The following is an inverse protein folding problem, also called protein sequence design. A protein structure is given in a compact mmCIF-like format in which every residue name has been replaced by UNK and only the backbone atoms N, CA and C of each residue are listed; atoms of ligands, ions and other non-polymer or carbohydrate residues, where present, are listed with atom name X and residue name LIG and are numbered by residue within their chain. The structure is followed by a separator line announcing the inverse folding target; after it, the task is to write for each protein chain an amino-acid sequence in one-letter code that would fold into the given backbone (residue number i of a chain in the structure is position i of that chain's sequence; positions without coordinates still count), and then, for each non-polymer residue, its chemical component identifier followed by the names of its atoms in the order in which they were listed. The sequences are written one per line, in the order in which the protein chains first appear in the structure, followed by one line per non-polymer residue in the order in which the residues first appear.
data_IF_305050234777
#
_entry.id   IF_305050234777
#
_cell.length_a   1.000
_cell.length_b   1.000
_cell.length_c   1.000
_cell.angle_alpha   90.00
_cell.angle_beta   90.00
_cell.angle_gamma   90.00
#
_symmetry.space_group_name_H-M   'P 1'
#
loop_
_entity.id
_entity.type
_entity.pdbx_description
1 polymer ?
#
# COMPACT_ATOMS: atom_id res chain seq x y z
N UNK A 1 -0.70 1.93 14.01
CA UNK A 1 0.54 1.62 13.04
C UNK A 1 -0.28 0.87 12.02
N UNK A 2 0.06 1.78 10.59
CA UNK A 2 -0.49 1.02 9.13
C UNK A 2 0.92 -0.26 8.92
N UNK A 3 0.52 -1.19 8.15
CA UNK A 3 1.67 -1.90 7.60
C UNK A 3 0.70 -2.14 5.78
N UNK A 4 0.88 -1.95 4.90
CA UNK A 4 0.12 -2.38 3.86
C UNK A 4 1.12 -2.65 2.63
N UNK A 5 0.38 -3.67 2.30
CA UNK A 5 0.88 -4.09 0.86
C UNK A 5 0.72 -3.62 -0.36
N UNK A 6 1.29 -3.19 -1.02
CA UNK A 6 0.37 -2.49 -2.28
C UNK A 6 1.03 -2.51 -3.83
N UNK A 7 0.96 -2.41 -4.74
CA UNK A 7 1.15 -2.25 -5.82
C UNK A 7 2.11 -1.27 -6.21
N UNK A 8 1.69 0.36 -6.04
CA UNK A 8 2.07 1.59 -6.00
C UNK A 8 2.44 2.41 -4.78
N UNK A 9 2.85 3.71 -5.20
CA UNK A 9 2.93 4.42 -3.60
C UNK A 9 2.44 5.71 -4.03
N UNK A 10 1.31 5.75 -3.87
CA UNK A 10 0.56 6.66 -4.39
C UNK A 10 -0.01 7.36 -3.21
N UNK A 11 0.61 7.36 -2.03
CA UNK A 11 -0.08 7.82 -0.88
C UNK A 11 0.42 9.42 -1.08
N UNK A 12 -0.33 10.06 -1.81
CA UNK A 12 -0.73 11.42 -2.14
C UNK A 12 -1.51 12.42 -1.12
N UNK A 13 -0.93 13.57 -1.42
CA UNK A 13 -1.73 14.74 0.10
C UNK A 13 -3.26 14.69 -0.39
N UNK A 14 -3.82 14.12 1.17
CA UNK A 14 -5.37 14.37 1.09
C UNK A 14 -5.99 15.00 0.32
N UNK A 15 -6.76 14.49 -0.10
CA UNK A 15 -7.82 15.21 -1.37
C UNK A 15 -7.28 15.79 -2.75
N UNK A 16 -5.79 15.43 -3.11
CA UNK A 16 -5.31 16.08 -4.34
C UNK A 16 -5.66 15.53 -5.63
N UNK A 17 -6.41 14.71 -5.60
CA UNK A 17 -7.48 14.29 -6.90
C UNK A 17 -8.46 15.02 -7.06
N UNK A 18 -9.51 14.80 -6.08
CA UNK A 18 -10.71 15.48 -5.96
C UNK A 18 -10.80 17.32 -5.59
N UNK A 19 -9.41 17.94 -5.48
CA UNK A 19 -9.05 19.06 -5.23
C UNK A 19 -8.39 19.63 -6.58
N UNK A 20 -7.64 18.48 -7.85
CA UNK A 20 -7.43 19.02 -9.13
C UNK A 20 -8.70 18.94 -9.95
N UNK A 21 -9.63 17.77 -9.91
CA UNK A 21 -10.63 17.96 -10.43
C UNK A 21 -11.65 19.19 -10.44
N UNK A 22 -11.99 19.54 -9.22
CA UNK A 22 -12.01 21.05 -9.02
C UNK A 22 -11.70 22.31 -9.46
N UNK A 23 -10.33 21.87 -9.49
CA UNK A 23 -9.19 23.16 -10.03
C UNK A 23 -9.18 23.09 -11.61
N UNK A 24 -9.41 22.11 -12.52
CA UNK A 24 -9.20 22.26 -13.89
C UNK A 24 -10.38 22.76 -14.53
N UNK A 25 -8.99 24.21 -15.60
CA UNK A 25 -10.07 25.24 -16.20
C UNK A 25 -9.93 24.51 -17.54
N UNK A 26 -10.49 25.35 -18.13
CA UNK A 26 -11.34 24.92 -19.48
C UNK A 26 -10.15 24.58 -20.02
N UNK A 27 -9.80 23.16 -20.87
CA UNK A 27 -8.28 23.29 -22.00
C UNK A 27 -7.50 22.28 -20.85
N UNK A 28 -7.71 21.48 -19.87
CA UNK A 28 -6.62 20.39 -19.10
C UNK A 28 -5.87 20.75 -18.48
N UNK A 29 -5.74 22.60 -18.17
CA UNK A 29 -4.63 23.17 -17.49
C UNK A 29 -5.30 23.58 -16.13
N UNK A 30 -3.86 22.72 -15.49
CA UNK A 30 -4.43 22.69 -13.80
C UNK A 30 -3.98 23.59 -12.93
N UNK A 31 -4.42 24.14 -12.13
CA UNK A 31 -3.85 25.09 -11.48
C UNK A 31 -3.53 24.78 -9.95
N UNK A 32 -2.06 24.21 -10.12
CA UNK A 32 -1.74 22.96 -9.14
C UNK A 32 -1.73 23.36 -7.86
N UNK A 33 -1.30 24.58 -7.82
CA UNK A 33 -0.61 25.55 -6.47
C UNK A 33 -1.92 25.77 -5.86
N UNK A 34 -3.36 26.09 -6.64
CA UNK A 34 -4.71 26.45 -6.04
C UNK A 34 -5.05 25.27 -5.93
N UNK A 35 -5.20 23.92 -6.15
CA UNK A 35 -5.24 22.76 -6.19
C UNK A 35 -4.63 22.08 -4.71
N UNK A 36 -3.37 22.66 -4.34
CA UNK A 36 -3.03 21.76 -3.44
C UNK A 36 -3.64 22.63 -2.26
N UNK A 37 -3.15 23.78 -2.09
CA UNK A 37 -4.08 24.63 -1.06
C UNK A 37 -5.44 23.98 -0.92
N UNK A 38 -6.34 24.26 -1.71
CA UNK A 38 -7.51 23.31 -0.96
C UNK A 38 -7.49 22.40 -0.62
N UNK A 39 -6.44 21.33 -1.05
CA UNK A 39 -6.43 19.69 -0.43
C UNK A 39 -6.05 20.02 1.03
N UNK A 40 -4.77 21.45 1.27
CA UNK A 40 -4.63 21.36 2.97
C UNK A 40 -5.86 21.92 3.77
N UNK A 41 -6.48 23.12 2.91
CA UNK A 41 -7.88 23.53 3.71
C UNK A 41 -8.44 22.78 3.51
N UNK A 42 -8.79 21.82 3.09
CA UNK A 42 -9.95 20.74 3.44
C UNK A 42 -9.46 19.60 4.55
N UNK A 43 -7.96 19.41 4.59
CA UNK A 43 -7.84 18.37 5.58
C UNK A 43 -7.48 19.19 6.78
N UNK A 44 -7.31 20.43 7.00
CA UNK A 44 -7.46 21.24 8.21
C UNK A 44 -9.06 20.98 8.78
N UNK A 45 -10.12 21.02 7.51
CA UNK A 45 -11.23 21.32 8.32
C UNK A 45 -12.01 20.00 8.50
N UNK A 46 -11.55 18.97 8.04
CA UNK A 46 -12.28 17.60 7.97
C UNK A 46 -12.38 16.77 9.65
N UNK A 47 -13.16 17.21 9.91
CA UNK A 47 -13.67 16.43 10.87
C UNK A 47 -13.80 14.80 10.94
N UNK A 48 -12.87 13.98 11.85
CA UNK A 48 -12.76 12.81 11.77
C UNK A 48 -14.68 12.44 12.40
N UNK A 49 -15.63 13.16 13.02
CA UNK A 49 -16.50 12.49 13.16
C UNK A 49 -17.92 12.55 11.88
N UNK A 50 -17.69 12.96 11.00
CA UNK A 50 -18.34 13.34 10.08
C UNK A 50 -17.49 12.75 9.09
N UNK A 51 -17.80 11.81 8.85
CA UNK A 51 -17.09 10.67 8.18
C UNK A 51 -17.12 10.85 5.83
N UNK A 52 -18.25 11.91 6.04
CA UNK A 52 -18.74 12.58 4.85
C UNK A 52 -17.66 12.57 3.28
N UNK A 53 -16.54 12.87 4.33
CA UNK A 53 -15.19 13.65 3.49
C UNK A 53 -14.51 12.37 2.83
N UNK A 54 -14.67 11.53 3.27
CA UNK A 54 -14.06 9.93 2.85
C UNK A 54 -14.10 9.32 1.25
N UNK A 55 -15.47 9.67 0.57
CA UNK A 55 -15.51 10.11 -0.60
C UNK A 55 -15.05 10.37 -1.76
N UNK A 56 -14.54 11.65 -0.90
CA UNK A 56 -13.50 12.70 -1.60
C UNK A 56 -12.13 12.39 -1.82
N UNK A 57 -11.49 10.89 -1.01
CA UNK A 57 -10.00 10.39 -0.80
C UNK A 57 -10.33 9.58 -1.80
N UNK A 58 -9.39 9.29 -2.73
CA UNK A 58 -8.85 8.70 -3.84
C UNK A 58 -7.52 7.71 -3.61
N UNK A 59 -7.68 6.51 -3.98
CA UNK A 59 -6.49 5.56 -3.81
C UNK A 59 -5.82 5.58 -2.36
N UNK A 60 -4.20 5.91 -2.55
CA UNK A 60 -3.86 5.54 -1.22
C UNK A 60 -4.33 7.12 -0.01
N UNK A 61 -4.59 8.34 -0.66
CA UNK A 61 -4.98 9.53 -0.06
C UNK A 61 -5.08 9.58 1.22
N UNK A 62 -6.13 8.49 1.74
CA UNK A 62 -6.29 8.07 3.29
C UNK A 62 -5.73 7.48 4.20
N UNK A 63 -4.16 7.30 3.95
CA UNK A 63 -2.97 6.78 4.43
C UNK A 63 -2.25 8.55 4.86
N UNK A 64 -2.25 9.24 4.33
CA UNK A 64 -1.57 10.44 4.41
C UNK A 64 -2.94 11.27 5.02
N UNK A 65 -4.09 11.08 5.59
CA UNK A 65 -5.34 11.70 5.85
C UNK A 65 -4.82 11.13 7.44
N UNK A 66 -4.92 10.08 7.47
CA UNK A 66 -5.04 8.85 8.98
C UNK A 66 -3.63 9.68 9.79
N UNK A 67 -2.52 9.43 8.89
CA UNK A 67 -1.59 9.77 9.59
C UNK A 67 -1.46 11.43 9.86
N UNK A 68 -1.80 12.39 8.79
CA UNK A 68 -1.90 14.03 9.35
C UNK A 68 -2.93 14.35 10.22
N UNK A 69 -4.29 13.68 10.44
CA UNK A 69 -4.80 13.52 11.79
C UNK A 69 -4.47 12.80 13.21
N UNK A 70 -3.61 11.72 12.64
CA UNK A 70 -3.26 11.34 14.52
C UNK A 70 -3.90 9.85 14.49
N UNK A 71 -4.68 9.41 12.83
CA UNK A 71 -5.53 7.97 13.27
C UNK A 71 -4.81 6.70 13.48
N UNK A 72 -3.45 7.09 12.93
CA UNK A 72 -2.34 6.08 13.01
C UNK A 72 -0.92 7.49 13.22
N UNK A 73 -0.09 6.68 13.69
CA UNK A 73 0.87 7.29 14.16
C UNK A 73 2.18 7.18 12.56
N UNK A 74 1.91 6.53 12.22
CA UNK A 74 2.85 5.65 10.69
C UNK A 74 2.28 4.76 10.03
N UNK A 75 2.74 4.42 8.81
CA UNK A 75 2.64 4.26 7.62
C UNK A 75 3.78 3.43 6.90
N UNK A 76 4.03 2.34 7.00
CA UNK A 76 4.90 1.63 6.04
C UNK A 76 4.40 0.81 5.10
N UNK A 77 4.86 1.42 3.66
CA UNK A 77 4.22 0.60 2.60
C UNK A 77 5.40 -0.22 1.94
N UNK A 78 5.01 -0.90 1.62
CA UNK A 78 5.58 -2.02 1.25
C UNK A 78 5.50 -2.52 -0.35
N UNK A 79 5.78 -1.57 -1.62
CA UNK A 79 5.46 -2.12 -2.56
C UNK A 79 6.45 -2.06 -3.51
N UNK A 80 6.19 -2.85 -4.84
CA UNK A 80 6.88 -2.80 -6.33
C UNK A 80 7.20 -1.31 -7.02
N UNK A 81 6.59 -0.69 -7.08
CA UNK A 81 6.56 0.46 -7.99
C UNK A 81 6.79 1.77 -6.38
N UNK A 82 8.27 1.48 -6.05
CA UNK A 82 8.59 2.74 -5.19
C UNK A 82 9.23 3.75 -5.78
N UNK A 83 9.46 5.00 -5.04
CA UNK A 83 10.12 5.97 -5.32
C UNK A 83 11.76 5.93 -5.42
N UNK A 84 12.55 6.45 -5.27
CA UNK A 84 13.74 6.12 -5.04
C UNK A 84 14.15 6.77 -3.77
N UNK A 85 13.65 7.58 -3.33
CA UNK A 85 13.05 8.20 -1.62
C UNK A 85 12.65 7.30 -0.64
N UNK A 86 12.83 6.54 0.59
CA UNK A 86 12.67 5.79 1.74
C UNK A 86 11.14 6.53 2.76
N UNK A 87 11.39 7.71 1.68
CA UNK A 87 9.91 8.40 2.87
C UNK A 87 8.86 9.43 1.95
N UNK A 88 7.58 9.79 2.04
CA UNK A 88 6.68 10.29 1.71
C UNK A 88 7.67 11.51 1.16
N UNK A 89 7.85 12.80 0.59
CA UNK A 89 8.30 14.33 0.66
C UNK A 89 7.40 14.53 1.28
N UNK A 90 6.20 14.71 1.65
CA UNK A 90 4.97 15.57 1.83
C UNK A 90 4.97 14.86 3.19
N UNK A 91 5.41 13.94 3.85
CA UNK A 91 4.83 13.40 4.68
C UNK A 91 5.52 12.35 5.48
N UNK A 92 6.70 12.94 6.54
CA UNK A 92 7.54 12.52 7.30
C UNK A 92 7.26 11.02 7.98
N UNK A 93 5.62 10.93 8.21
CA UNK A 93 4.98 9.26 8.83
C UNK A 93 4.50 8.39 8.15
N UNK A 94 5.39 8.58 6.32
CA UNK A 94 5.08 7.56 5.85
C UNK A 94 6.19 7.21 5.16
N UNK A 95 6.64 5.63 4.69
CA UNK A 95 8.10 4.87 5.04
C UNK A 95 7.63 3.99 4.08
N UNK A 96 8.21 4.09 2.85
CA UNK A 96 8.51 3.13 1.54
C UNK A 96 9.63 2.42 1.66
N UNK A 97 9.19 1.00 1.44
CA UNK A 97 10.02 -0.29 1.69
C UNK A 97 9.82 -0.99 0.26
N UNK A 98 10.31 -0.69 -0.71
CA UNK A 98 10.79 -1.68 -2.02
C UNK A 98 10.71 -2.94 -2.33
N UNK A 99 9.74 -3.24 -2.51
CA UNK A 99 10.04 -4.76 -2.81
C UNK A 99 11.46 -5.19 -4.21
N UNK A 100 12.37 -4.13 -4.16
CA UNK A 100 13.76 -4.54 -5.02
C UNK A 100 14.35 -5.06 -4.02
N UNK A 101 14.61 -6.67 -3.96
CA UNK A 101 15.40 -7.28 -3.37
C UNK A 101 17.51 -7.13 -4.11
N UNK A 102 17.49 -5.78 -4.77
CA UNK A 102 18.66 -6.12 -4.78
C UNK A 102 20.23 -6.43 -4.53
N UNK A 103 20.30 -7.19 -3.56
CA UNK A 103 21.45 -7.70 -2.85
C UNK A 103 21.29 -8.96 -3.00
N UNK A 104 19.36 -9.47 -2.85
CA UNK A 104 19.11 -10.99 -2.73
C UNK A 104 19.19 -11.36 -4.06
N UNK A 105 19.01 -10.95 -5.34
CA UNK A 105 19.11 -11.57 -6.46
C UNK A 105 20.23 -10.43 -7.65
N UNK A 106 21.52 -10.14 -6.70
CA UNK A 106 22.58 -9.60 -7.18
C UNK A 106 23.15 -10.25 -8.47
N UNK A 107 23.23 -9.61 -9.59
CA UNK A 107 24.06 -10.36 -10.68
C UNK A 107 22.91 -10.82 -11.71
N UNK A 108 21.63 -10.60 -11.60
CA UNK A 108 19.98 -10.99 -12.31
C UNK A 108 20.58 -9.86 -13.06
N UNK A 109 19.66 -10.08 -14.42
CA UNK A 109 19.43 -9.36 -15.39
C UNK A 109 18.20 -8.43 -15.18
N UNK A 110 17.97 -7.79 -15.33
CA UNK A 110 16.47 -6.56 -14.82
C UNK A 110 16.05 -7.04 -16.15
N UNK A 111 15.79 -8.14 -16.21
CA UNK A 111 14.39 -8.53 -17.56
C UNK A 111 12.82 -8.88 -17.03
N UNK A 112 12.03 -9.32 -17.86
CA UNK A 112 11.28 -10.06 -17.43
C UNK A 112 10.88 -11.22 -16.75
N UNK A 113 11.81 -11.53 -16.73
CA UNK A 113 12.06 -12.89 -15.83
C UNK A 113 12.29 -12.34 -14.63
N UNK A 114 13.44 -11.70 -14.10
CA UNK A 114 13.53 -10.89 -12.96
C UNK A 114 12.00 -10.23 -12.29
N UNK A 115 11.44 -9.47 -13.36
CA UNK A 115 9.80 -8.74 -12.40
C UNK A 115 9.23 -10.07 -12.34
N UNK A 116 8.71 -11.27 -12.88
CA UNK A 116 8.73 -12.45 -12.92
C UNK A 116 8.67 -13.57 -11.33
N UNK A 117 9.91 -13.27 -10.87
CA UNK A 117 10.26 -13.47 -9.97
C UNK A 117 9.76 -13.26 -8.60
N UNK A 118 10.05 -11.50 -8.89
CA UNK A 118 9.84 -10.61 -7.68
C UNK A 118 8.27 -10.37 -7.50
N UNK A 119 7.87 -10.72 -8.13
CA UNK A 119 5.80 -11.07 -8.69
C UNK A 119 5.71 -12.11 -7.38
N UNK A 120 5.94 -13.67 -8.58
CA UNK A 120 5.87 -14.96 -7.78
C UNK A 120 6.09 -15.25 -6.17
N UNK A 121 6.91 -14.29 -5.70
CA UNK A 121 7.82 -14.57 -4.58
C UNK A 121 7.04 -13.64 -3.50
N UNK A 122 5.86 -12.91 -3.84
CA UNK A 122 6.44 -11.31 -3.09
C UNK A 122 5.62 -11.63 -1.62
N UNK A 123 5.19 -12.57 -1.26
CA UNK A 123 4.94 -13.10 -0.26
C UNK A 123 5.64 -14.44 0.41
N UNK A 124 6.60 -15.00 -0.33
CA UNK A 124 7.41 -16.01 0.24
C UNK A 124 8.25 -15.77 1.68
N UNK A 125 7.99 -16.57 2.16
CA UNK A 125 9.10 -15.94 3.82
C UNK A 125 10.34 -15.18 3.62
N UNK A 126 10.98 -15.93 2.52
CA UNK A 126 12.69 -15.60 2.37
C UNK A 126 12.96 -14.07 1.62
N UNK A 127 11.66 -13.81 1.11
CA UNK A 127 11.27 -12.58 0.53
C UNK A 127 10.59 -11.55 1.69
N UNK A 128 9.58 -11.55 1.80
CA UNK A 128 8.35 -10.86 2.77
C UNK A 128 9.99 -10.55 4.20
N UNK A 129 10.26 -11.18 4.53
CA UNK A 129 11.21 -10.88 5.54
C UNK A 129 12.22 -9.78 5.21
N UNK A 130 12.94 -9.59 4.56
CA UNK A 130 13.72 -8.77 4.08
C UNK A 130 12.85 -7.13 4.13
N UNK A 131 11.88 -7.24 3.43
CA UNK A 131 11.05 -6.02 3.60
C UNK A 131 10.85 -5.51 4.96
N UNK A 132 9.96 -6.81 6.07
CA UNK A 132 9.48 -6.42 7.38
C UNK A 132 10.57 -6.27 8.15
N UNK A 133 12.28 -6.94 7.84
CA UNK A 133 13.16 -6.39 8.52
C UNK A 133 13.70 -4.58 8.88
N UNK A 134 12.97 -4.13 7.44
CA UNK A 134 13.38 -2.47 7.69
C UNK A 134 12.16 -1.91 8.46
N UNK A 135 11.65 -2.39 8.75
CA UNK A 135 9.89 -1.78 9.67
C UNK A 135 10.52 -2.00 11.38
N UNK A 136 11.24 -1.37 12.00
CA UNK A 136 11.73 -1.08 13.15
C UNK A 136 10.84 -1.72 14.41
N UNK A 137 12.07 -2.53 14.88
CA UNK A 137 11.28 -3.65 16.18
C UNK A 137 9.61 -3.18 17.23
N UNK A 138 10.65 -1.45 17.31
CA UNK A 138 9.53 -1.14 18.65
C UNK A 138 8.24 -0.79 17.33
N UNK A 139 7.40 -1.34 16.63
CA UNK A 139 6.75 -0.96 15.69
C UNK A 139 5.96 -2.59 15.44
N UNK A 140 6.69 -3.65 15.93
CA UNK A 140 6.19 -5.25 15.71
C UNK A 140 5.25 -5.80 16.12
N UNK A 141 4.33 -4.74 17.29
CA UNK A 141 2.74 -5.25 18.24
C UNK A 141 2.18 -4.30 17.72
N UNK A 142 0.62 -4.10 17.12
CA UNK A 142 -0.11 -3.28 17.34
C UNK A 142 -0.51 -2.80 16.25
N UNK A 143 -0.37 -3.11 14.97
CA UNK A 143 -1.07 -2.42 13.49
C UNK A 143 -1.85 -2.78 12.87
N UNK A 144 -2.63 -2.33 11.82
CA UNK A 144 -3.50 -2.95 10.84
C UNK A 144 -2.47 -2.92 9.99
N UNK A 145 -2.70 -4.03 9.05
CA UNK A 145 -2.52 -4.76 8.53
C UNK A 145 -3.79 -4.14 6.89
N UNK A 146 -2.84 -3.78 5.75
CA UNK A 146 -3.69 -3.22 4.74
C UNK A 146 -3.29 -4.23 3.13
N UNK A 147 -4.09 -4.42 2.59
CA UNK A 147 -3.95 -5.75 1.47
C UNK A 147 -4.21 -5.48 0.44
N UNK A 148 -3.95 -4.92 -0.93
CA UNK A 148 -4.13 -3.94 -1.79
C UNK A 148 -3.90 -5.95 -2.50
N UNK A 149 -5.09 -5.92 -3.18
CA UNK A 149 -5.18 -7.17 -4.32
C UNK A 149 -4.29 -7.23 -5.28
N UNK A 150 -3.98 -5.95 -5.86
CA UNK A 150 -2.93 -5.53 -7.43
C UNK A 150 -1.38 -6.03 -6.72
N UNK A 151 -1.10 -5.45 -5.66
CA UNK A 151 -0.21 -6.72 -5.01
C UNK A 151 0.41 -8.07 -5.28
N UNK A 152 -0.53 -8.60 -5.78
CA UNK A 152 -0.64 -10.57 -6.17
C UNK A 152 -0.56 -10.47 -7.92
N UNK A 153 0.38 -9.76 -8.58
CA UNK A 153 0.45 -10.04 -10.09
C UNK A 153 0.21 -11.41 -10.36
N UNK A 154 0.56 -12.08 -10.03
CA UNK A 154 0.77 -13.45 -10.26
C UNK A 154 -0.29 -14.62 -9.64
N UNK A 155 -0.87 -15.42 -10.01
CA UNK A 155 -1.30 -16.87 -9.74
C UNK A 155 -0.34 -17.37 -8.42
N UNK A 156 0.99 -17.50 -8.65
CA UNK A 156 2.19 -17.95 -7.96
C UNK A 156 2.52 -17.03 -6.88
N UNK A 157 2.16 -15.69 -6.52
CA UNK A 157 2.25 -14.86 -5.85
C UNK A 157 1.36 -14.76 -4.17
N UNK A 158 -0.03 -15.42 -4.92
CA UNK A 158 -0.78 -15.60 -3.83
C UNK A 158 -0.83 -17.30 -3.34
N UNK A 159 0.15 -18.26 -3.69
CA UNK A 159 0.00 -19.23 -3.13
C UNK A 159 1.20 -19.59 -3.10
N UNK A 160 2.01 -19.36 -2.02
CA UNK A 160 3.83 -19.03 -1.43
C UNK A 160 3.57 -20.55 -1.13
N UNK A 161 5.12 -21.18 -0.98
CA UNK A 161 5.34 -22.56 -0.58
C UNK A 161 6.02 -22.17 0.35
N UNK A 162 6.53 -20.99 1.15
CA UNK A 162 6.84 -20.67 2.86
C UNK A 162 6.39 -19.41 3.23
N UNK A 163 5.00 -19.61 4.24
CA UNK A 163 4.02 -18.81 4.58
C UNK A 163 3.77 -18.25 5.98
N UNK A 164 5.11 -19.19 6.35
CA UNK A 164 5.05 -18.50 7.91
C UNK A 164 4.69 -17.29 8.50
N UNK A 165 5.87 -16.46 7.84
CA UNK A 165 6.16 -14.97 7.85
C UNK A 165 5.03 -14.10 7.93
N UNK A 166 4.28 -14.20 6.30
CA UNK A 166 3.27 -14.07 6.50
C UNK A 166 2.00 -14.41 6.88
N UNK A 167 2.08 -15.40 7.49
CA UNK A 167 0.63 -15.99 8.51
C UNK A 167 1.44 -15.84 9.96
N UNK A 168 2.39 -15.32 10.26
CA UNK A 168 3.17 -14.43 11.24
C UNK A 168 2.43 -12.32 11.12
N UNK A 169 2.77 -12.42 10.38
CA UNK A 169 2.06 -10.69 9.45
C UNK A 169 0.94 -10.46 10.02
N UNK A 170 -0.43 -11.71 9.68
CA UNK A 170 -1.33 -11.91 10.26
C UNK A 170 -2.11 -11.85 11.03
N UNK A 171 -1.40 -12.63 11.91
CA UNK A 171 -1.48 -12.61 13.48
C UNK A 171 -1.09 -11.84 14.31
N UNK A 172 -0.17 -10.87 13.77
CA UNK A 172 0.17 -10.19 14.93
C UNK A 172 -0.88 -8.82 14.12
N UNK A 173 -1.45 -8.18 13.52
CA UNK A 173 -2.53 -7.48 13.43
C UNK A 173 -3.47 -7.71 14.19
N UNK A 174 -3.87 -6.45 14.70
CA UNK A 174 -5.21 -5.99 14.99
C UNK A 174 -6.46 -5.78 13.92
N UNK A 175 -6.26 -5.42 12.89
CA UNK A 175 -7.08 -5.13 12.16
C UNK A 175 -6.71 -5.66 10.89
N UNK A 176 -7.23 -6.31 9.55
CA UNK A 176 -6.52 -6.48 8.01
C UNK A 176 -8.09 -5.52 7.49
N UNK A 177 -7.68 -4.81 6.79
CA UNK A 177 -8.34 -4.48 5.60
C UNK A 177 -8.03 -5.03 4.48
N UNK A 178 -8.79 -5.14 3.05
CA UNK A 178 -8.66 -5.24 2.05
C UNK A 178 -9.00 -4.97 0.77
N UNK A 179 -8.05 -3.63 0.25
CA UNK A 179 -8.73 -3.26 -0.99
C UNK A 179 -8.72 -4.11 -2.27
N UNK A 180 -9.84 -4.70 -2.82
CA UNK A 180 -10.33 -5.08 -3.92
C UNK A 180 -9.72 -4.49 -5.19
N UNK A 181 -9.91 -3.32 -5.69
CA UNK A 181 -9.75 -2.64 -6.63
C UNK A 181 -9.40 -3.45 -8.27
N UNK A 182 -10.91 -3.89 -8.60
CA UNK A 182 -10.34 -5.13 -9.82
C UNK A 182 -10.22 -4.44 -10.87
N UNK A 183 -10.02 -3.43 -11.48
CA UNK A 183 -9.81 -2.81 -12.49
C UNK A 183 -7.98 -2.44 -12.12
N UNK A 184 -7.38 -2.92 -11.39
CA UNK A 184 -5.58 -2.64 -11.19
C UNK A 184 -5.32 -4.07 -11.13
N UNK A 185 -6.23 -5.20 -11.22
CA UNK A 185 -5.31 -6.51 -10.90
C UNK A 185 -4.62 -6.53 -12.40
N UNK A 186 -4.23 -7.68 -12.40
CA UNK A 186 -3.01 -8.26 -13.92
C UNK A 186 -4.07 -9.18 -14.21
N UNK A 187 -4.04 -9.13 -16.00
CA UNK A 187 -4.08 -9.61 -16.71
C UNK A 187 -4.55 -11.38 -16.51
N UNK A 188 -5.78 -12.02 -16.42
CA UNK A 188 -5.63 -13.38 -16.23
C UNK A 188 -6.11 -13.45 -14.74
N UNK A 189 -5.93 -12.81 -13.68
CA UNK A 189 -6.61 -13.11 -12.67
C UNK A 189 -7.39 -12.30 -12.50
N UNK A 190 -8.43 -12.77 -11.17
CA UNK A 190 -9.41 -12.01 -11.10
C UNK A 190 -9.30 -11.57 -9.27
N UNK A 191 -10.07 -10.27 -8.80
CA UNK A 191 -10.48 -9.70 -7.91
C UNK A 191 -11.21 -11.05 -6.98
N UNK A 192 -12.45 -11.55 -7.23
CA UNK A 192 -12.73 -12.77 -6.59
C UNK A 192 -11.82 -14.11 -6.49
N UNK A 193 -10.77 -14.40 -7.37
CA UNK A 193 -9.72 -15.14 -6.63
C UNK A 193 -9.07 -15.19 -6.21
N UNK A 194 -8.42 -13.52 -6.20
CA UNK A 194 -7.69 -13.33 -5.18
C UNK A 194 -7.81 -12.84 -3.33
N UNK A 195 -9.40 -12.38 -3.39
CA UNK A 195 -9.88 -12.25 -2.18
C UNK A 195 -10.02 -13.55 -1.52
N UNK A 196 -10.83 -14.55 -2.32
CA UNK A 196 -10.86 -16.39 -1.87
C UNK A 196 -9.72 -16.51 -1.43
N UNK A 197 -8.39 -16.35 -2.24
CA UNK A 197 -7.41 -16.78 -1.28
C UNK A 197 -6.68 -16.03 -0.38
N UNK A 198 -6.71 -14.56 -0.17
CA UNK A 198 -6.57 -14.07 1.09
C UNK A 198 -7.03 -14.21 2.36
N UNK A 199 -8.13 -14.59 2.03
CA UNK A 199 -9.21 -14.96 3.35
C UNK A 199 -9.01 -16.15 4.10
N UNK A 200 -8.76 -17.19 2.55
CA UNK A 200 -8.64 -18.50 3.15
C UNK A 200 -6.90 -18.59 4.11
N UNK A 201 -5.95 -17.30 3.71
CA UNK A 201 -4.53 -17.68 4.11
C UNK A 201 -4.72 -16.84 5.85
N UNK A 202 -5.78 -15.91 5.58
CA UNK A 202 -6.08 -15.28 7.82
C UNK A 202 -6.39 -16.42 8.02
N UNK A 203 -7.78 -17.24 7.49
CA UNK A 203 -8.26 -18.06 7.79
C UNK A 203 -7.20 -19.48 8.83
N UNK A 204 -6.43 -19.53 7.70
CA UNK A 204 -5.63 -20.86 8.05
C UNK A 204 -4.43 -20.25 8.63
N UNK A 205 -4.02 -18.74 8.92
CA UNK A 205 -3.15 -18.70 9.79
C UNK A 205 -3.75 -18.47 11.21
N UNK A 206 -5.08 -17.85 11.50
CA UNK A 206 -5.61 -17.55 12.55
C UNK A 206 -6.01 -19.35 13.28
N UNK A 207 -5.77 -20.53 13.02
CA UNK A 207 -6.35 -21.47 13.47
C UNK A 207 -4.98 -22.03 14.62
#
# INVERSE_FOLDING_TARGET
MLITLDQHTDTLLAFRYYCCDKCENTGHTYDFDKANQMAIDMLQDSNIDDLSFIKKLNNDEHIDFATKKGIISKAFVISFECVDDKYDPENDKIYYIPKDFYNKYLGMAQDNNYERILSDNCIEDDDLSICLNEIPVDYHPNYILDIDLDFFRTAKSINPNKKEVFYHLIRQAKIITIATEPDYIEKGITADYLLSKILYHIEEAMK
#
